data_IF_685237684533
#
_entry.id   IF_685237684533
#
_cell.length_a   1.000
_cell.length_b   1.000
_cell.length_c   1.000
_cell.angle_alpha   90.00
_cell.angle_beta   90.00
_cell.angle_gamma   90.00
#
_symmetry.space_group_name_H-M   'P 1'
#
loop_
_entity.id
_entity.type
_entity.pdbx_description
1 polymer ?
#
# COMPACT_ATOMS: atom_id res chain seq x y z
N UNK A 1 -3.19 -8.21 -29.02
CA UNK A 1 -1.77 -8.27 -28.90
C UNK A 1 -1.77 -7.00 -27.86
N UNK A 2 -1.53 -6.23 -28.24
CA UNK A 2 -1.20 -5.09 -27.81
C UNK A 2 -2.36 -4.68 -26.63
N UNK A 3 -3.42 -5.22 -27.02
CA UNK A 3 -4.82 -4.74 -25.59
C UNK A 3 -4.52 -5.34 -24.75
N UNK A 4 -4.27 -6.37 -24.56
CA UNK A 4 -4.06 -7.75 -24.03
C UNK A 4 -2.66 -7.27 -22.78
N UNK A 5 -2.05 -6.61 -23.43
CA UNK A 5 -0.39 -5.66 -22.53
C UNK A 5 -0.94 -5.16 -21.82
N UNK A 6 -1.83 -3.86 -22.40
CA UNK A 6 -2.60 -2.83 -21.75
C UNK A 6 -3.30 -2.96 -20.49
N UNK A 7 -4.07 -3.97 -20.84
CA UNK A 7 -5.02 -4.13 -20.16
C UNK A 7 -3.82 -5.00 -18.63
N UNK A 8 -3.33 -5.97 -18.95
CA UNK A 8 -2.66 -6.63 -17.84
C UNK A 8 -1.69 -5.41 -16.89
N UNK A 9 -1.34 -4.76 -17.86
CA UNK A 9 -0.11 -3.32 -16.72
C UNK A 9 -1.06 -2.59 -16.40
N UNK A 10 -2.00 -2.26 -16.75
CA UNK A 10 -3.28 -1.14 -15.92
C UNK A 10 -3.93 -2.14 -14.22
N UNK A 11 -4.18 -3.60 -14.71
CA UNK A 11 -5.06 -4.08 -13.69
C UNK A 11 -3.31 -4.40 -12.61
N UNK A 12 -2.42 -4.67 -13.02
CA UNK A 12 -1.51 -5.00 -12.43
C UNK A 12 -1.17 -3.52 -11.33
N UNK A 13 -0.63 -2.60 -12.33
CA UNK A 13 -0.63 -1.09 -11.06
C UNK A 13 -1.71 -0.68 -10.58
N UNK A 14 -3.01 -1.29 -10.92
CA UNK A 14 -3.96 -0.82 -10.12
C UNK A 14 -4.41 -1.57 -8.56
N UNK A 15 -4.00 -2.80 -9.22
CA UNK A 15 -4.28 -3.36 -8.03
C UNK A 15 -3.29 -3.15 -7.10
N UNK A 16 -1.55 -3.06 -7.27
CA UNK A 16 -1.06 -3.28 -6.51
C UNK A 16 -0.61 -1.64 -5.62
N UNK A 17 -0.72 -0.38 -6.31
CA UNK A 17 -1.19 0.65 -5.81
C UNK A 17 -2.24 0.87 -4.99
N UNK A 18 -3.39 0.04 -5.02
CA UNK A 18 -4.39 -0.07 -4.23
C UNK A 18 -3.92 -0.22 -2.58
N UNK A 19 -3.01 -1.46 -2.67
CA UNK A 19 -2.63 -2.12 -1.62
C UNK A 19 -1.58 -1.40 -1.08
N UNK A 20 -1.13 -0.78 -1.73
CA UNK A 20 -0.17 0.12 -1.11
C UNK A 20 -0.61 1.19 -0.59
N UNK A 21 -1.57 2.02 -0.92
CA UNK A 21 -2.14 2.80 -0.86
C UNK A 21 -2.73 2.79 1.00
N UNK A 22 -3.37 1.81 0.54
CA UNK A 22 -4.62 0.90 1.96
C UNK A 22 -3.48 0.53 2.81
N UNK A 23 -2.55 -0.15 2.64
CA UNK A 23 -1.56 -0.61 3.93
C UNK A 23 -1.06 1.19 4.33
N UNK A 24 -0.59 2.00 3.64
CA UNK A 24 0.17 3.39 4.48
C UNK A 24 -0.93 3.88 4.45
N UNK A 25 -1.96 4.29 4.06
CA UNK A 25 -2.95 4.90 4.85
C UNK A 25 -3.15 4.43 6.08
N UNK A 26 -3.36 3.46 6.32
CA UNK A 26 -4.15 2.45 7.70
C UNK A 26 -2.51 2.36 8.75
N UNK A 27 -1.10 2.65 8.15
CA UNK A 27 -0.30 2.77 9.03
C UNK A 27 -0.37 4.30 9.18
N UNK A 28 -0.44 5.15 8.86
CA UNK A 28 -0.90 6.77 9.29
C UNK A 28 -2.04 6.90 10.21
N UNK A 29 -3.32 6.08 9.99
CA UNK A 29 -4.49 6.47 10.71
C UNK A 29 -4.14 5.90 11.73
N UNK A 30 -3.16 4.68 12.17
CA UNK A 30 -3.32 4.35 13.52
C UNK A 30 -1.88 5.10 14.38
N UNK A 31 -1.01 5.66 14.03
CA UNK A 31 -0.10 6.65 14.35
C UNK A 31 -1.04 7.62 14.70
N UNK A 32 -1.75 8.34 14.12
CA UNK A 32 -2.86 9.68 14.33
C UNK A 32 -4.28 9.39 15.13
N UNK A 33 -4.58 8.00 15.69
CA UNK A 33 -5.56 7.68 16.78
C UNK A 33 -5.20 8.15 17.77
N UNK A 34 -5.94 9.05 18.29
CA UNK A 34 -6.21 9.83 19.61
C UNK A 34 -5.44 8.64 20.94
N UNK A 35 -5.12 8.96 21.88
CA UNK A 35 -4.16 7.62 22.98
C UNK A 35 -5.78 8.34 23.92
N UNK A 36 -6.27 9.57 23.92
CA UNK A 36 -7.60 9.57 24.38
C UNK A 36 -8.99 8.73 24.63
N UNK A 37 -9.03 8.33 23.21
CA UNK A 37 -9.87 7.52 22.87
C UNK A 37 -9.48 5.78 23.89
N UNK A 38 -8.22 5.56 23.95
CA UNK A 38 -7.77 4.49 24.41
C UNK A 38 -8.31 4.62 26.09
N UNK A 39 -8.65 5.47 26.48
CA UNK A 39 -9.54 5.50 27.86
C UNK A 39 -10.55 5.28 28.03
N UNK A 40 -11.45 5.25 26.93
CA UNK A 40 -12.79 4.98 26.58
C UNK A 40 -13.25 3.77 26.12
N UNK A 41 -12.03 3.17 25.21
CA UNK A 41 -12.30 1.39 24.90
C UNK A 41 -11.56 0.53 26.06
N UNK A 42 -11.15 0.89 27.42
CA UNK A 42 -10.86 0.13 28.11
C UNK A 42 -12.00 0.24 29.39
N UNK A 43 -13.45 1.08 29.09
CA UNK A 43 -14.31 0.42 30.10
C UNK A 43 -15.06 0.08 29.20
N UNK A 44 -14.84 -0.52 28.13
CA UNK A 44 -15.90 -1.35 27.07
C UNK A 44 -16.14 -2.80 27.41
N UNK A 45 -17.38 -3.29 27.38
CA UNK A 45 -17.39 -4.51 27.49
C UNK A 45 -17.62 -5.04 26.37
N UNK A 46 -17.57 -4.60 25.14
CA UNK A 46 -17.59 -4.89 23.64
C UNK A 46 -16.21 -5.63 22.91
N UNK A 47 -16.28 -6.70 22.43
CA UNK A 47 -15.06 -7.25 21.81
C UNK A 47 -14.59 -6.72 21.10
N UNK A 48 -14.53 -5.90 20.09
CA UNK A 48 -14.65 -5.57 19.13
C UNK A 48 -13.74 -4.13 19.77
N UNK A 49 -13.86 -3.10 20.71
CA UNK A 49 -13.27 -2.46 21.37
C UNK A 49 -11.68 -2.56 22.69
N UNK A 50 -12.31 -3.77 23.05
CA UNK A 50 -11.18 -4.53 23.48
C UNK A 50 -10.34 -5.08 22.42
N UNK A 51 -10.13 -5.68 21.25
CA UNK A 51 -9.27 -5.52 20.41
C UNK A 51 -8.70 -4.06 19.78
N UNK A 52 -9.76 -3.31 19.44
CA UNK A 52 -8.85 -2.15 19.02
C UNK A 52 -8.38 -1.34 19.98
N UNK A 53 -8.60 -1.50 21.23
CA UNK A 53 -7.40 -1.16 22.65
C UNK A 53 -6.41 -1.77 22.43
N UNK A 54 -6.38 -3.30 22.21
CA UNK A 54 -5.00 -3.61 22.14
C UNK A 54 -4.32 -3.39 21.26
N UNK A 55 -4.53 -3.27 19.96
CA UNK A 55 -3.89 -2.88 18.69
C UNK A 55 -3.28 -1.73 19.21
N UNK A 56 -4.31 -0.42 19.39
CA UNK A 56 -3.81 1.04 19.68
C UNK A 56 -2.73 0.95 21.39
N UNK A 57 -2.68 0.39 21.64
CA UNK A 57 -1.48 0.14 23.05
C UNK A 57 -0.47 0.31 22.30
N UNK A 58 -0.25 -1.29 21.72
CA UNK A 58 0.75 -1.83 21.28
C UNK A 58 0.71 -2.12 19.43
N UNK A 59 1.16 -0.43 18.93
CA UNK A 59 0.44 -0.58 17.60
C UNK A 59 1.93 -1.24 16.54
N UNK A 60 3.48 -1.92 17.24
CA UNK A 60 4.26 -1.88 16.86
C UNK A 60 4.08 -3.35 15.89
N UNK A 61 3.50 -4.28 16.06
CA UNK A 61 3.06 -5.57 15.49
C UNK A 61 2.34 -4.94 13.98
N UNK A 62 1.27 -4.10 14.45
CA UNK A 62 0.41 -3.47 12.98
C UNK A 62 1.11 -2.99 11.90
N UNK A 63 2.32 -1.52 12.31
CA UNK A 63 3.15 -0.93 11.74
C UNK A 63 4.05 -1.88 11.13
N UNK A 64 4.33 -2.27 11.71
CA UNK A 64 5.61 -3.60 11.21
C UNK A 64 5.02 -4.33 10.01
N UNK A 65 3.68 -4.73 9.95
CA UNK A 65 3.07 -5.98 9.12
C UNK A 65 2.76 -5.11 8.03
N UNK A 66 2.32 -3.79 8.28
CA UNK A 66 1.51 -2.84 7.44
C UNK A 66 2.35 -1.74 6.36
N UNK A 67 4.07 -1.96 6.87
CA UNK A 67 5.07 -1.40 6.09
C UNK A 67 5.80 -2.81 5.05
N UNK A 68 5.70 -3.63 5.43
CA UNK A 68 5.82 -5.47 4.59
C UNK A 68 5.21 -5.55 4.39
N UNK A 69 4.03 -5.61 4.20
CA UNK A 69 2.67 -5.10 3.43
C UNK A 69 3.08 -4.32 2.04
N UNK A 70 2.96 -3.06 2.62
CA UNK A 70 3.16 -2.30 1.27
C UNK A 70 4.69 -2.31 0.10
N UNK A 71 5.39 -2.05 1.38
CA UNK A 71 7.23 -2.61 0.52
C UNK A 71 6.89 -4.11 -0.63
N UNK A 72 5.88 -5.13 -0.11
CA UNK A 72 5.66 -6.17 -0.79
C UNK A 72 5.47 -5.68 -2.46
N UNK A 73 4.04 -4.92 -1.60
CA UNK A 73 3.14 -4.62 -2.95
C UNK A 73 3.75 -3.85 -3.70
N UNK A 74 5.07 -3.04 -3.77
CA UNK A 74 5.49 -2.14 -4.40
C UNK A 74 6.81 -3.15 -4.79
N UNK A 75 7.22 -3.44 -4.77
CA UNK A 75 8.61 -4.48 -5.00
C UNK A 75 7.90 -5.42 -6.02
N UNK A 76 6.70 -6.09 -5.83
CA UNK A 76 5.56 -6.97 -6.73
C UNK A 76 5.38 -5.99 -8.23
N UNK A 77 4.49 -4.45 -7.68
CA UNK A 77 4.30 -3.72 -8.46
C UNK A 77 5.55 -3.28 -10.14
N UNK A 78 6.49 -3.09 -8.98
CA UNK A 78 7.79 -2.58 -10.04
C UNK A 78 8.38 -3.92 -10.94
N UNK A 79 8.87 -4.81 -9.91
CA UNK A 79 9.03 -6.14 -11.25
C UNK A 79 7.77 -6.75 -11.88
N UNK A 80 6.55 -6.87 -11.81
CA UNK A 80 5.52 -6.94 -13.00
C UNK A 80 5.33 -6.21 -13.93
N UNK A 81 5.53 -4.71 -13.88
CA UNK A 81 5.11 -3.60 -14.21
C UNK A 81 6.21 -3.74 -15.21
N UNK A 82 7.72 -4.04 -14.54
CA UNK A 82 8.95 -3.49 -15.60
C UNK A 82 9.16 -5.23 -16.70
N UNK A 83 8.54 -6.10 -15.86
CA UNK A 83 8.55 -7.31 -17.18
C UNK A 83 7.76 -7.38 -18.44
N UNK A 84 6.62 -6.72 -17.59
CA UNK A 84 6.10 -6.23 -19.12
C UNK A 84 6.38 -5.28 -20.09
N UNK A 85 6.67 -4.65 -19.57
CA UNK A 85 7.54 -3.68 -20.72
C UNK A 85 8.42 -3.65 -21.08
N UNK A 86 9.37 -4.38 -20.44
CA UNK A 86 10.50 -4.53 -20.78
C UNK A 86 10.24 -6.30 -22.27
N UNK A 87 9.33 -7.00 -21.90
CA UNK A 87 8.91 -7.90 -23.38
C UNK A 87 8.12 -7.35 -24.10
N UNK A 88 7.38 -6.20 -23.72
CA UNK A 88 6.94 -5.42 -24.69
C UNK A 88 7.74 -4.41 -25.76
N UNK A 89 8.45 -3.89 -25.09
CA UNK A 89 9.48 -2.48 -25.70
C UNK A 89 10.73 -2.77 -25.85
N UNK A 90 11.20 -3.97 -25.56
CA UNK A 90 12.80 -4.77 -26.05
C UNK A 90 13.77 -3.51 -23.98
N UNK A 91 14.83 -3.24 -24.84
CA UNK A 91 15.68 -2.74 -23.78
C UNK A 91 15.39 -1.46 -23.33
N UNK A 92 14.08 -0.78 -23.66
CA UNK A 92 14.29 0.30 -23.03
C UNK A 92 12.46 0.22 -22.04
N UNK A 93 12.20 -0.97 -22.20
CA UNK A 93 10.92 -1.13 -21.08
C UNK A 93 11.27 -1.02 -19.70
N UNK A 94 12.32 -0.96 -19.25
CA UNK A 94 13.04 -0.57 -17.72
C UNK A 94 12.71 0.59 -17.66
N UNK A 95 13.53 1.58 -18.49
CA UNK A 95 12.94 3.09 -18.35
C UNK A 95 11.61 3.61 -18.68
N UNK A 96 10.70 2.94 -19.33
CA UNK A 96 9.83 3.55 -19.16
C UNK A 96 8.57 2.75 -18.14
N UNK A 97 9.23 1.85 -16.78
CA UNK A 97 8.85 1.56 -16.12
C UNK A 97 9.14 2.28 -15.18
N UNK A 98 10.27 2.51 -15.08
CA UNK A 98 10.92 3.57 -14.07
C UNK A 98 9.81 4.93 -14.10
N UNK A 99 10.05 5.67 -15.10
CA UNK A 99 9.41 6.83 -15.39
C UNK A 99 7.78 6.85 -15.30
N UNK A 100 6.92 6.00 -15.55
CA UNK A 100 5.54 5.81 -15.47
C UNK A 100 5.28 5.03 -14.17
N UNK A 101 5.98 4.28 -13.67
CA UNK A 101 5.84 3.72 -12.25
C UNK A 101 6.17 4.35 -10.89
N UNK A 102 7.11 5.22 -10.80
CA UNK A 102 7.46 5.77 -9.54
C UNK A 102 6.57 7.09 -9.73
N UNK A 103 5.90 7.94 -10.38
CA UNK A 103 5.19 9.17 -9.75
C UNK A 103 3.96 8.60 -9.54
N UNK A 104 3.71 7.38 -9.92
CA UNK A 104 2.25 6.91 -9.34
C UNK A 104 2.71 6.34 -8.54
N UNK A 105 3.75 5.41 -7.76
CA UNK A 105 3.62 5.26 -6.39
C UNK A 105 3.37 6.21 -5.54
N UNK A 106 4.69 7.06 -6.04
CA UNK A 106 4.88 8.30 -4.86
C UNK A 106 3.72 9.22 -5.12
N UNK A 107 2.82 9.65 -6.18
CA UNK A 107 1.82 10.49 -5.39
C UNK A 107 0.68 9.38 -5.17
N UNK A 108 0.32 8.14 -6.02
CA UNK A 108 -1.10 7.52 -4.37
C UNK A 108 -0.90 6.03 -4.10
N UNK A 109 0.01 5.42 -4.24
CA UNK A 109 0.49 5.21 -3.22
C UNK A 109 1.21 5.18 -1.71
N UNK A 110 1.64 6.78 -1.58
CA UNK A 110 2.22 7.09 -0.51
C UNK A 110 1.87 8.98 -0.66
N UNK A 111 1.95 9.63 -1.30
CA UNK A 111 1.37 11.15 -0.83
C UNK A 111 0.32 11.11 -0.12
N UNK A 112 -0.76 10.62 -1.06
CA UNK A 112 -1.96 11.02 -1.50
C UNK A 112 -2.92 10.10 -0.17
N UNK A 113 -2.49 8.94 0.31
CA UNK A 113 -2.92 8.08 1.46
C UNK A 113 -2.42 8.47 2.81
N UNK A 114 -1.00 9.10 2.67
CA UNK A 114 -0.56 9.34 4.01
C UNK A 114 -1.34 10.73 4.67
N UNK A 115 -1.72 11.57 2.97
CA UNK A 115 -2.43 13.35 3.24
C UNK A 115 -3.48 13.21 4.19
#
# INVERSE_FOLDING_TARGET
METYILASLILVMVLFLFLEGFLSGSEIAMVAADRKKLTGLARSSSRVDRLTFRILKDPSWFLSTTLVGSNMAEVANAALVTSILVSAYGSRGDLYAFLVLTPFILILGEAFPKA
#
